data_IF_738484288889
#
_entry.id   IF_738484288889
#
_cell.length_a   1.000
_cell.length_b   1.000
_cell.length_c   1.000
_cell.angle_alpha   90.00
_cell.angle_beta   90.00
_cell.angle_gamma   90.00
#
_symmetry.space_group_name_H-M   'P 1'
#
loop_
_entity.id
_entity.type
_entity.pdbx_description
1 polymer ?
#
# COMPACT_ATOMS: atom_id res chain seq x y z
N UNK A 1 2.92 12.11 -23.64
CA UNK A 1 4.13 11.36 -22.75
C UNK A 1 4.25 11.15 -21.04
N UNK A 2 4.46 9.85 -21.02
CA UNK A 2 4.47 9.16 -19.39
C UNK A 2 5.60 10.42 -18.60
N UNK A 3 5.37 10.88 -17.56
CA UNK A 3 6.35 11.43 -16.81
C UNK A 3 6.13 10.50 -15.15
N UNK A 4 7.61 9.93 -15.14
CA UNK A 4 7.86 9.12 -13.83
C UNK A 4 8.28 10.17 -12.59
N UNK A 5 7.76 9.87 -11.64
CA UNK A 5 7.98 10.41 -10.15
C UNK A 5 8.61 9.50 -9.47
N UNK A 6 9.82 10.08 -9.09
CA UNK A 6 10.84 9.55 -8.40
C UNK A 6 9.90 9.53 -6.79
N UNK A 7 10.46 7.94 -6.05
CA UNK A 7 9.30 8.11 -4.46
C UNK A 7 9.40 9.56 -4.15
N UNK A 8 10.02 10.17 -4.42
CA UNK A 8 10.50 11.44 -2.99
C UNK A 8 9.10 12.80 -3.59
N UNK A 9 9.02 12.72 -5.10
CA UNK A 9 7.96 13.50 -5.26
C UNK A 9 6.96 13.03 -5.57
N UNK A 10 6.66 11.45 -4.86
CA UNK A 10 5.34 10.69 -4.38
C UNK A 10 4.22 11.97 -3.29
N UNK A 11 3.56 12.01 -3.28
CA UNK A 11 2.84 12.59 -1.93
C UNK A 11 2.53 11.04 -0.89
N UNK A 12 2.70 11.63 0.42
CA UNK A 12 2.43 10.69 1.24
C UNK A 12 1.51 9.42 1.02
N UNK A 13 0.15 9.80 0.51
CA UNK A 13 -0.82 9.03 0.16
C UNK A 13 -0.24 7.78 -1.15
N UNK A 14 0.43 8.93 -2.15
CA UNK A 14 0.44 7.95 -3.46
C UNK A 14 1.79 6.39 -2.80
N UNK A 15 2.56 7.17 -1.93
CA UNK A 15 4.04 6.48 -1.63
C UNK A 15 3.16 4.96 -1.00
N UNK A 16 1.72 5.58 0.31
CA UNK A 16 1.07 4.33 0.71
C UNK A 16 -0.02 3.03 0.20
N UNK A 17 -0.14 4.15 -0.84
CA UNK A 17 -0.80 3.36 -1.92
C UNK A 17 -0.25 2.63 -2.77
N UNK A 18 0.88 2.57 -3.18
CA UNK A 18 2.42 2.13 -3.35
C UNK A 18 2.63 0.72 -2.76
N UNK A 19 2.94 0.70 -1.32
CA UNK A 19 3.07 -0.08 -0.61
C UNK A 19 2.18 -1.03 -0.39
N UNK A 20 1.42 -0.11 0.14
CA UNK A 20 -0.36 -1.22 0.43
C UNK A 20 -0.65 -2.22 -1.00
N UNK A 21 -0.42 -1.98 -2.09
CA UNK A 21 -0.89 -2.40 -3.17
C UNK A 21 0.30 -3.83 -3.02
N UNK A 22 1.77 -3.61 -3.07
CA UNK A 22 2.64 -4.73 -3.04
C UNK A 22 2.64 -5.37 -2.03
N UNK A 23 2.28 -5.04 -0.86
CA UNK A 23 2.22 -5.93 0.27
C UNK A 23 1.06 -6.78 -0.13
N UNK A 24 0.23 -5.84 -0.02
CA UNK A 24 -1.10 -6.91 -0.34
C UNK A 24 -1.25 -8.16 -1.09
N UNK A 25 -0.67 -7.96 -2.76
CA UNK A 25 -0.13 -8.53 -3.36
C UNK A 25 0.73 -9.85 -3.12
N UNK A 26 2.00 -9.75 -2.15
CA UNK A 26 2.34 -10.48 -1.88
C UNK A 26 1.69 -11.36 -0.64
N UNK A 27 0.88 -10.86 0.22
CA UNK A 27 0.29 -11.95 1.26
C UNK A 27 -0.95 -12.48 0.69
N UNK A 28 -2.01 -12.45 -0.21
CA UNK A 28 -3.26 -12.20 -0.75
C UNK A 28 -2.85 -12.76 -2.76
N UNK A 29 -1.73 -12.71 -3.25
CA UNK A 29 -1.65 -12.76 -4.71
C UNK A 29 -2.42 -12.26 -5.31
N UNK A 30 -3.18 -10.96 -5.34
CA UNK A 30 -3.50 -10.06 -6.21
C UNK A 30 -3.15 -8.69 -5.83
N UNK A 31 -4.00 -7.70 -6.44
CA UNK A 31 -3.76 -6.39 -5.71
C UNK A 31 -4.99 -6.06 -5.40
N UNK A 32 -4.95 -5.01 -4.62
CA UNK A 32 -6.25 -4.70 -3.96
C UNK A 32 -7.16 -3.60 -4.26
N UNK A 33 -8.36 -3.67 -4.13
CA UNK A 33 -9.72 -2.86 -5.09
C UNK A 33 -10.17 -2.35 -4.36
N UNK A 34 -9.83 -1.46 -3.29
CA UNK A 34 -10.66 -0.97 -2.16
C UNK A 34 -11.39 0.23 -2.24
N UNK A 35 -12.57 0.75 -1.97
CA UNK A 35 -13.52 2.26 -2.28
C UNK A 35 -12.40 2.81 -2.37
N UNK A 36 -12.71 4.18 -3.72
CA UNK A 36 -12.10 5.07 -3.71
C UNK A 36 -11.82 5.57 -2.22
N UNK A 37 -12.88 6.32 -1.32
CA UNK A 37 -13.19 6.90 -0.38
C UNK A 37 -11.39 6.40 0.56
N UNK A 38 -11.71 5.09 0.85
CA UNK A 38 -10.64 4.38 1.42
C UNK A 38 -8.69 4.75 1.20
N UNK A 39 -9.41 4.42 -0.01
CA UNK A 39 -8.08 4.30 -1.26
C UNK A 39 -7.22 5.82 -0.92
N UNK A 40 -7.66 6.50 -0.42
CA UNK A 40 -7.01 7.96 -0.24
C UNK A 40 -6.88 8.47 0.79
N UNK A 41 -7.61 7.60 1.77
CA UNK A 41 -7.56 7.60 3.18
C UNK A 41 -6.21 7.23 3.66
N UNK A 42 -5.55 8.25 4.55
CA UNK A 42 -3.62 8.19 4.58
C UNK A 42 -3.81 7.59 6.43
N UNK A 43 -4.86 7.85 7.03
CA UNK A 43 -5.05 6.70 8.58
C UNK A 43 -5.36 5.18 8.27
N UNK A 44 -6.44 5.06 6.95
CA UNK A 44 -6.51 4.26 6.82
C UNK A 44 -5.51 3.10 6.22
N UNK A 45 -4.91 3.57 5.05
CA UNK A 45 -3.53 2.92 4.04
C UNK A 45 -2.42 2.53 5.18
N UNK A 46 -2.37 3.45 6.10
CA UNK A 46 -1.42 3.48 7.49
C UNK A 46 -1.44 1.93 8.13
N UNK A 47 -3.18 1.99 8.42
CA UNK A 47 -3.58 0.84 9.13
C UNK A 47 -3.37 -0.04 8.12
N UNK A 48 -3.58 -0.30 7.18
CA UNK A 48 -3.87 -1.53 6.47
C UNK A 48 -2.28 -2.14 5.95
N UNK A 49 -1.20 -1.20 5.85
CA UNK A 49 0.22 -1.56 5.56
C UNK A 49 0.47 -2.33 6.77
N UNK A 50 0.32 -1.68 8.17
CA UNK A 50 0.78 -2.59 9.30
C UNK A 50 0.49 -3.66 9.54
N UNK A 51 -0.81 -3.89 9.21
CA UNK A 51 -1.64 -5.11 9.42
C UNK A 51 -0.77 -6.24 8.44
N UNK A 52 -0.77 -5.77 6.94
CA UNK A 52 -0.22 -6.54 6.64
C UNK A 52 1.52 -6.90 6.94
N UNK A 53 1.85 -5.83 6.95
CA UNK A 53 3.37 -5.79 7.56
C UNK A 53 3.41 -6.82 8.88
N UNK A 54 2.59 -7.17 9.65
CA UNK A 54 2.75 -7.98 11.04
C UNK A 54 2.36 -9.63 10.16
N UNK A 55 1.14 -9.36 9.16
CA UNK A 55 1.47 -10.96 8.39
C UNK A 55 2.67 -11.54 8.47
N UNK A 56 3.00 -10.80 7.11
CA UNK A 56 4.35 -10.86 6.54
C UNK A 56 5.37 -11.35 7.45
N UNK A 57 5.44 -10.27 8.73
CA UNK A 57 6.61 -11.03 9.60
C UNK A 57 6.26 -12.06 10.26
N UNK A 58 5.07 -12.54 10.78
CA UNK A 58 4.65 -13.50 11.47
C UNK A 58 4.52 -14.59 10.40
N UNK A 59 4.69 -15.00 9.10
CA UNK A 59 4.43 -16.04 8.57
C UNK A 59 6.55 -16.18 8.42
N UNK A 60 7.80 -15.64 8.43
CA UNK A 60 8.72 -15.36 8.68
C UNK A 60 9.24 -16.16 9.58
N UNK A 61 8.77 -15.88 10.88
CA UNK A 61 8.74 -16.63 12.11
C UNK A 61 8.61 -18.41 12.24
#
# INVERSE_FOLDING_TARGET
>A
MTQYRTWDQLGEVEQLQSIYSDDYKDVHGFRPRPPMEQWRDVEWLRAEVDSLREQIEGEML
#
